data_IF_856968728138
#
_entry.id   IF_856968728138
#
_cell.length_a   1.000
_cell.length_b   1.000
_cell.length_c   1.000
_cell.angle_alpha   90.00
_cell.angle_beta   90.00
_cell.angle_gamma   90.00
#
_symmetry.space_group_name_H-M   'P 1'
#
loop_
_entity.id
_entity.type
_entity.pdbx_description
1 polymer ?
#
# COMPACT_ATOMS: atom_id res chain seq x y z
N UNK A 1 13.58 0.94 -13.51
CA UNK A 1 13.35 0.39 -14.88
C UNK A 1 14.36 -0.11 -15.92
N UNK A 2 14.44 -1.22 -16.13
CA UNK A 2 15.47 -1.10 -17.30
C UNK A 2 14.85 -1.80 -18.78
N UNK A 3 15.38 -1.71 -19.55
CA UNK A 3 15.19 -2.17 -21.09
C UNK A 3 16.38 -2.85 -22.01
N UNK A 4 15.48 -4.37 -22.13
CA UNK A 4 16.50 -4.94 -22.54
C UNK A 4 16.34 -5.52 -24.16
N UNK A 5 17.41 -5.24 -24.80
CA UNK A 5 17.57 -5.52 -26.23
C UNK A 5 18.70 -6.25 -26.83
N UNK A 6 18.38 -7.47 -27.63
CA UNK A 6 19.57 -8.30 -28.30
C UNK A 6 20.50 -7.51 -29.10
N UNK A 7 21.75 -8.49 -29.75
CA UNK A 7 22.49 -7.79 -30.70
C UNK A 7 22.19 -6.64 -31.87
N UNK A 8 21.02 -7.22 -32.16
CA UNK A 8 19.89 -6.48 -33.51
C UNK A 8 19.00 -5.73 -33.11
N UNK A 9 18.79 -5.71 -31.93
CA UNK A 9 18.55 -4.09 -31.29
C UNK A 9 16.81 -4.91 -31.17
N UNK A 10 16.49 -5.84 -30.99
CA UNK A 10 14.99 -6.68 -31.04
C UNK A 10 14.69 -6.82 -30.06
N UNK A 11 13.53 -6.35 -28.86
CA UNK A 11 13.29 -6.49 -27.79
C UNK A 11 13.40 -7.96 -27.27
N UNK A 12 14.02 -8.18 -26.11
CA UNK A 12 13.75 -9.61 -25.38
C UNK A 12 13.07 -9.65 -24.54
N UNK A 13 11.64 -10.40 -24.98
CA UNK A 13 10.79 -11.28 -24.21
C UNK A 13 11.47 -12.26 -23.96
N UNK A 14 10.58 -12.43 -22.52
CA UNK A 14 10.65 -13.49 -21.41
C UNK A 14 12.35 -13.81 -20.85
N UNK A 15 13.27 -12.41 -20.90
CA UNK A 15 14.15 -12.61 -20.17
C UNK A 15 13.86 -12.32 -18.49
N UNK A 16 14.81 -12.72 -18.00
CA UNK A 16 14.89 -13.17 -16.58
C UNK A 16 15.83 -11.51 -15.96
N UNK A 17 15.40 -10.48 -15.44
CA UNK A 17 15.86 -9.25 -15.05
C UNK A 17 16.57 -9.35 -13.24
N UNK A 18 17.36 -9.71 -13.02
CA UNK A 18 18.04 -9.66 -11.58
C UNK A 18 18.65 -8.25 -11.59
N UNK A 19 18.17 -7.12 -10.63
CA UNK A 19 18.56 -6.40 -10.08
C UNK A 19 19.04 -6.41 -8.70
N UNK A 20 20.24 -5.72 -8.13
CA UNK A 20 20.97 -6.08 -6.95
C UNK A 20 20.86 -4.79 -6.61
N UNK A 21 20.29 -4.05 -5.60
CA UNK A 21 20.48 -2.85 -4.97
C UNK A 21 21.52 -3.05 -3.58
N UNK A 22 22.54 -1.98 -3.82
CA UNK A 22 23.71 -1.86 -2.72
C UNK A 22 22.93 -0.75 -2.19
N UNK A 23 22.55 -0.90 0.03
CA UNK A 23 22.29 0.31 0.38
C UNK A 23 23.11 0.81 0.67
N UNK A 24 22.82 2.47 0.59
CA UNK A 24 23.97 2.96 1.22
C UNK A 24 24.31 2.82 3.01
N UNK A 25 23.61 2.21 3.52
CA UNK A 25 23.82 2.26 4.86
C UNK A 25 23.08 3.47 5.59
N UNK A 26 22.39 3.32 7.06
CA UNK A 26 21.47 4.04 7.87
C UNK A 26 21.19 3.19 8.68
N UNK A 27 19.90 3.86 9.74
CA UNK A 27 19.20 3.89 10.72
C UNK A 27 18.67 2.28 10.45
N UNK A 28 18.03 1.85 9.63
CA UNK A 28 17.64 0.73 8.84
C UNK A 28 18.25 -0.54 9.10
N UNK A 29 19.40 -0.43 7.69
CA UNK A 29 19.94 -1.27 7.38
C UNK A 29 21.99 -0.74 7.25
N UNK A 30 22.53 -1.79 7.45
CA UNK A 30 23.71 -1.58 7.20
C UNK A 30 24.59 -1.38 6.00
N UNK A 31 25.57 -0.22 5.72
CA UNK A 31 26.15 0.53 4.44
C UNK A 31 26.60 -1.08 4.09
N UNK A 32 26.41 -0.94 2.39
CA UNK A 32 27.04 -2.22 1.70
C UNK A 32 26.26 -3.41 1.64
N UNK A 33 24.96 -3.46 2.74
CA UNK A 33 24.09 -4.53 2.39
C UNK A 33 23.73 -4.48 1.24
N UNK A 34 23.31 -5.73 0.69
CA UNK A 34 22.72 -5.79 -0.51
C UNK A 34 21.30 -6.81 -1.01
N UNK A 35 20.47 -5.90 -1.74
CA UNK A 35 18.98 -6.44 -1.42
C UNK A 35 18.84 -6.86 -3.16
N UNK A 36 18.70 -7.93 -3.56
CA UNK A 36 17.78 -8.77 -4.48
C UNK A 36 16.66 -8.51 -5.06
N UNK A 37 16.55 -7.97 -6.17
CA UNK A 37 14.71 -8.16 -6.80
C UNK A 37 15.19 -8.75 -7.94
N UNK A 38 13.73 -8.96 -8.89
CA UNK A 38 13.42 -9.37 -9.70
C UNK A 38 12.18 -8.46 -10.83
N UNK A 39 12.89 -7.87 -11.81
CA UNK A 39 12.16 -7.07 -12.51
C UNK A 39 11.21 -8.09 -12.90
N UNK A 40 10.12 -7.11 -13.48
CA UNK A 40 8.81 -7.79 -14.12
C UNK A 40 8.33 -7.29 -15.04
N UNK A 41 8.43 -8.03 -16.24
CA UNK A 41 7.94 -7.53 -17.73
C UNK A 41 7.04 -6.68 -17.71
N UNK A 42 6.79 -5.99 -18.55
CA UNK A 42 6.03 -3.98 -18.70
C UNK A 42 5.27 -4.66 -19.72
N UNK A 43 3.84 -4.95 -19.68
CA UNK A 43 2.77 -5.45 -20.62
C UNK A 43 2.35 -4.82 -21.89
N UNK A 44 2.29 -3.27 -21.48
CA UNK A 44 2.53 -2.09 -22.48
C UNK A 44 3.49 -2.15 -23.59
N UNK A 45 4.69 -2.87 -22.60
CA UNK A 45 6.08 -1.83 -23.35
C UNK A 45 7.08 -3.41 -23.92
N UNK A 46 7.04 -4.08 -24.89
CA UNK A 46 7.90 -5.15 -25.17
C UNK A 46 9.04 -4.72 -24.79
N UNK A 47 9.83 -5.66 -23.87
CA UNK A 47 11.36 -5.39 -24.05
C UNK A 47 11.87 -4.53 -22.57
N UNK A 48 10.78 -4.03 -21.86
CA UNK A 48 10.91 -2.97 -20.88
C UNK A 48 10.37 -4.06 -19.56
N UNK A 49 11.68 -4.11 -18.32
CA UNK A 49 11.07 -4.85 -16.74
C UNK A 49 11.43 -3.56 -16.04
N UNK A 50 10.73 -3.46 -15.48
CA UNK A 50 9.95 -3.14 -13.85
C UNK A 50 10.07 -3.42 -12.77
N UNK A 51 10.91 -2.79 -11.41
CA UNK A 51 10.59 -3.28 -10.39
C UNK A 51 10.49 -2.10 -9.41
N UNK A 52 10.21 -2.34 -8.59
CA UNK A 52 9.70 -1.26 -7.05
C UNK A 52 10.40 -1.67 -6.27
N UNK A 53 11.29 -0.81 -6.12
CA UNK A 53 12.01 -0.71 -4.26
C UNK A 53 11.33 0.81 -4.03
N UNK A 54 11.21 1.12 -2.33
CA UNK A 54 11.09 1.78 -1.65
C UNK A 54 12.53 1.89 -0.88
N UNK A 55 13.29 3.16 -1.07
CA UNK A 55 14.27 3.76 -0.56
C UNK A 55 14.14 4.64 1.05
N UNK A 56 14.61 3.25 2.23
CA UNK A 56 14.10 3.73 3.68
C UNK A 56 15.21 4.84 4.29
N UNK A 57 16.62 5.10 3.59
CA UNK A 57 17.53 5.45 4.52
C UNK A 57 18.33 6.34 3.62
N UNK A 58 18.22 8.00 3.70
CA UNK A 58 18.97 8.73 3.16
C UNK A 58 20.43 8.04 2.44
N UNK A 59 20.68 8.09 0.71
CA UNK A 59 22.18 8.35 0.24
C UNK A 59 22.10 7.53 -1.02
N UNK A 60 23.20 7.55 -1.59
CA UNK A 60 23.06 6.83 -2.71
C UNK A 60 23.40 5.47 -2.41
N UNK A 61 22.31 5.19 -3.60
CA UNK A 61 21.68 3.39 -4.34
C UNK A 61 22.54 3.12 -5.46
N UNK A 62 23.11 2.14 -5.61
CA UNK A 62 23.87 1.62 -6.31
C UNK A 62 22.99 0.26 -7.18
N UNK A 63 23.01 -0.10 -8.34
CA UNK A 63 22.15 -0.99 -8.81
C UNK A 63 22.80 -1.62 -10.03
N UNK A 64 22.81 -2.84 -9.74
CA UNK A 64 23.70 -3.67 -11.19
C UNK A 64 22.55 -4.62 -10.94
N UNK A 65 22.49 -4.24 -12.80
CA UNK A 65 21.25 -5.18 -13.66
C UNK A 65 22.14 -6.37 -14.29
N UNK A 66 21.29 -7.31 -14.48
CA UNK A 66 21.92 -8.75 -14.78
C UNK A 66 20.91 -9.04 -15.64
N UNK A 67 20.78 -9.13 -16.66
CA UNK A 67 19.83 -10.01 -18.38
C UNK A 67 20.16 -11.03 -18.21
N UNK A 68 19.08 -11.91 -18.29
CA UNK A 68 19.28 -13.40 -18.77
C UNK A 68 18.25 -13.29 -19.69
N UNK A 69 18.64 -14.13 -21.04
CA UNK A 69 17.76 -14.87 -21.96
C UNK A 69 16.80 -16.12 -21.22
N UNK A 70 15.93 -16.12 -21.75
CA UNK A 70 15.07 -18.09 -21.71
C UNK A 70 16.45 -19.00 -21.44
N UNK A 71 17.10 -18.86 -22.28
CA UNK A 71 17.99 -20.05 -22.45
C UNK A 71 19.38 -19.98 -21.15
N UNK A 72 19.24 -19.21 -20.10
CA UNK A 72 19.88 -18.26 -19.19
C UNK A 72 21.39 -18.39 -19.56
N UNK A 73 21.33 -17.21 -20.86
CA UNK A 73 22.72 -16.68 -21.34
C UNK A 73 22.57 -15.53 -21.04
N UNK A 74 23.81 -14.87 -20.77
CA UNK A 74 23.58 -13.58 -20.39
C UNK A 74 23.78 -12.57 -21.57
N UNK A 75 22.47 -11.95 -21.17
CA UNK A 75 22.10 -10.84 -22.52
C UNK A 75 23.15 -9.79 -22.20
N UNK A 76 22.99 -9.35 -21.19
CA UNK A 76 24.00 -8.02 -20.68
C UNK A 76 23.87 -7.91 -19.01
N UNK A 77 25.34 -6.62 -18.82
CA UNK A 77 24.86 -6.41 -17.51
C UNK A 77 25.16 -4.97 -17.55
N UNK A 78 24.22 -4.07 -16.40
CA UNK A 78 23.80 -2.71 -16.79
C UNK A 78 24.71 -2.07 -14.87
N UNK A 79 25.61 -1.14 -14.68
CA UNK A 79 24.95 -0.39 -13.47
C UNK A 79 24.67 0.69 -13.66
N UNK A 80 24.11 1.64 -12.49
CA UNK A 80 23.37 2.42 -12.28
C UNK A 80 23.32 3.22 -11.35
N UNK A 81 22.50 4.41 -10.48
CA UNK A 81 22.81 4.80 -9.04
C UNK A 81 21.17 5.43 -8.80
N UNK A 82 20.95 6.01 -7.92
CA UNK A 82 20.00 7.33 -7.73
C UNK A 82 20.50 7.76 -6.22
N UNK A 83 20.35 8.84 -5.87
CA UNK A 83 20.01 9.50 -4.53
C UNK A 83 18.78 9.91 -4.30
N UNK A 84 18.50 8.96 -2.40
CA UNK A 84 17.36 9.27 -2.03
C UNK A 84 17.77 10.21 -0.70
N UNK A 85 16.62 10.84 -0.68
CA UNK A 85 16.39 11.57 0.50
C UNK A 85 15.00 11.79 1.13
N UNK A 86 14.45 10.96 1.90
CA UNK A 86 12.74 10.55 2.06
C UNK A 86 12.47 11.99 3.40
N UNK A 87 13.60 12.26 4.16
CA UNK A 87 13.21 13.32 5.21
C UNK A 87 13.81 14.75 4.32
N UNK A 88 14.54 14.97 3.51
CA UNK A 88 14.03 16.26 2.64
C UNK A 88 12.54 16.68 2.08
N UNK A 89 11.57 15.39 2.38
CA UNK A 89 10.57 15.52 1.81
C UNK A 89 9.35 16.33 2.88
N UNK A 90 9.76 16.35 4.09
CA UNK A 90 9.06 16.65 5.57
C UNK A 90 10.03 17.73 5.48
N UNK A 91 11.18 18.11 5.70
CA UNK A 91 11.66 19.37 5.40
C UNK A 91 11.75 20.61 4.49
N UNK A 92 10.41 19.97 3.32
CA UNK A 92 10.76 21.33 2.29
C UNK A 92 9.28 22.41 2.32
N UNK A 93 8.59 21.55 3.65
CA UNK A 93 7.44 22.86 4.29
C UNK A 93 7.21 22.52 5.74
N UNK A 94 7.96 23.17 6.56
CA UNK A 94 8.34 23.79 7.67
C UNK A 94 7.36 23.96 8.25
N UNK A 95 6.42 24.64 7.35
CA UNK A 95 5.63 25.43 8.12
C UNK A 95 4.28 24.50 8.45
N UNK A 96 3.23 24.55 9.56
CA UNK A 96 2.18 23.63 10.11
C UNK A 96 1.06 23.77 9.26
N UNK A 97 0.46 23.11 7.96
CA UNK A 97 -0.47 23.24 7.27
C UNK A 97 -2.13 23.13 8.46
N UNK A 98 -2.48 24.94 8.01
CA UNK A 98 -3.35 24.75 9.63
C UNK A 98 -4.55 24.52 8.15
N UNK A 99 -4.68 24.62 7.19
CA UNK A 99 -6.29 24.10 5.82
C UNK A 99 -6.11 23.09 6.32
N UNK A 100 -5.06 21.78 5.95
CA UNK A 100 -5.26 20.57 6.61
C UNK A 100 -5.75 19.94 7.53
N UNK A 101 -5.03 20.56 8.95
CA UNK A 101 -5.63 20.23 10.05
C UNK A 101 -7.00 21.00 10.34
N UNK A 102 -7.53 21.77 9.80
CA UNK A 102 -8.87 22.03 9.87
C UNK A 102 -10.00 21.34 9.56
N UNK A 103 -9.87 21.44 7.82
CA UNK A 103 -10.39 20.06 7.13
C UNK A 103 -10.57 18.64 8.19
N UNK A 104 -9.32 18.17 8.30
CA UNK A 104 -9.68 16.85 9.60
C UNK A 104 -10.20 17.24 10.73
N UNK A 105 -10.04 18.52 11.69
CA UNK A 105 -10.42 18.69 12.42
C UNK A 105 -12.15 18.41 12.25
N UNK A 106 -12.71 19.21 11.41
CA UNK A 106 -14.07 19.66 10.74
C UNK A 106 -14.58 18.32 10.12
N UNK A 107 -14.01 16.82 9.54
CA UNK A 107 -14.51 15.95 9.14
C UNK A 107 -14.51 14.73 10.45
N UNK A 108 -13.62 14.91 11.43
CA UNK A 108 -13.78 14.44 12.81
C UNK A 108 -14.52 14.62 13.69
N UNK A 109 -15.13 15.87 13.76
CA UNK A 109 -15.88 16.96 14.96
C UNK A 109 -14.72 17.41 15.96
N UNK A 110 -13.64 17.31 15.37
CA UNK A 110 -12.32 17.84 16.48
C UNK A 110 -12.14 19.33 16.51
N UNK A 111 -10.54 20.25 17.08
CA UNK A 111 -10.77 21.43 16.36
C UNK A 111 -9.55 21.37 16.66
N UNK A 112 -8.65 22.58 15.92
CA UNK A 112 -7.37 22.98 15.67
C UNK A 112 -6.96 24.37 16.91
N UNK A 113 -6.15 23.80 17.90
CA UNK A 113 -5.86 24.17 18.94
C UNK A 113 -4.51 25.04 18.51
N UNK A 114 -4.92 26.76 18.37
CA UNK A 114 -3.38 27.38 18.60
C UNK A 114 -2.55 27.31 20.25
N UNK A 115 -0.96 27.21 20.01
CA UNK A 115 -0.46 27.32 21.28
C UNK A 115 -0.73 28.02 22.25
N UNK A 116 -1.19 29.46 22.05
CA UNK A 116 -1.56 30.37 23.11
C UNK A 116 -3.22 30.11 23.87
N UNK A 117 -3.97 29.24 23.20
CA UNK A 117 -5.28 28.46 23.99
C UNK A 117 -4.39 27.18 24.05
N UNK A 118 -3.35 26.75 24.21
CA UNK A 118 -3.65 25.13 24.58
C UNK A 118 -3.74 24.94 26.16
N UNK A 119 -3.31 25.48 27.17
CA UNK A 119 -3.67 25.47 28.40
C UNK A 119 -4.95 25.59 29.06
N UNK A 120 -5.96 26.36 27.97
CA UNK A 120 -7.10 26.70 28.17
C UNK A 120 -7.98 25.29 27.59
N UNK A 121 -7.41 24.73 26.55
CA UNK A 121 -7.77 23.68 26.05
C UNK A 121 -7.58 22.61 27.49
N UNK A 122 -6.12 22.21 27.80
CA UNK A 122 -5.99 20.93 28.65
C UNK A 122 -7.10 21.21 29.99
N UNK A 123 -7.08 22.89 30.14
CA UNK A 123 -8.07 22.95 31.26
C UNK A 123 -10.02 22.38 31.06
N UNK A 124 -10.10 22.42 29.50
CA UNK A 124 -11.74 22.32 29.44
C UNK A 124 -11.44 20.45 29.16
N UNK A 125 -10.92 19.91 29.11
CA UNK A 125 -10.79 18.80 28.95
C UNK A 125 -11.96 17.89 30.04
N UNK A 126 -11.63 17.69 31.05
CA UNK A 126 -12.27 17.43 32.27
C UNK A 126 -13.74 17.44 31.99
N UNK A 127 -14.28 18.81 31.79
CA UNK A 127 -15.37 18.81 31.26
C UNK A 127 -16.34 18.81 29.89
N UNK A 128 -15.23 17.54 28.83
CA UNK A 128 -15.65 17.76 27.61
C UNK A 128 -16.27 16.46 27.35
N UNK A 129 -17.81 16.23 27.14
CA UNK A 129 -18.11 14.93 26.80
C UNK A 129 -17.77 14.37 25.52
N UNK A 130 -16.04 13.67 25.62
CA UNK A 130 -16.25 12.74 24.62
C UNK A 130 -17.30 11.80 24.04
N UNK A 131 -18.12 11.82 22.98
CA UNK A 131 -19.51 10.77 23.03
C UNK A 131 -18.31 9.41 22.58
N UNK A 132 -18.05 8.60 23.40
CA UNK A 132 -17.55 7.49 23.26
C UNK A 132 -18.74 6.31 22.03
N UNK A 133 -17.90 6.40 21.07
CA UNK A 133 -18.64 5.95 19.85
C UNK A 133 -18.31 3.96 19.63
N UNK A 134 -18.97 3.77 20.20
CA UNK A 134 -19.14 1.96 20.43
C UNK A 134 -19.39 1.72 19.09
N UNK A 135 -18.67 0.66 18.66
CA UNK A 135 -19.02 0.23 17.09
C UNK A 135 -20.66 -1.31 17.61
N UNK A 136 -21.84 -0.85 17.36
CA UNK A 136 -22.47 -2.20 17.84
C UNK A 136 -22.94 -2.76 16.58
N UNK A 137 -22.46 -3.92 16.74
CA UNK A 137 -22.80 -4.65 15.59
C UNK A 137 -24.15 -5.50 16.12
N UNK A 138 -25.31 -5.59 15.44
CA UNK A 138 -26.63 -5.97 16.13
C UNK A 138 -26.91 -7.09 14.86
N UNK A 139 -26.51 -8.30 15.10
CA UNK A 139 -26.59 -9.76 14.41
C UNK A 139 -28.48 -9.36 13.59
N UNK A 140 -28.50 -9.31 12.17
CA UNK A 140 -30.13 -9.62 12.29
C UNK A 140 -30.67 -11.32 12.18
N UNK A 141 -29.67 -12.10 12.96
CA UNK A 141 -30.35 -13.05 13.52
C UNK A 141 -30.84 -13.31 14.79
N UNK A 142 -31.05 -11.96 15.31
CA UNK A 142 -31.39 -11.66 16.86
C UNK A 142 -32.38 -10.88 16.61
N UNK A 143 -33.28 -11.16 15.69
CA UNK A 143 -34.79 -10.62 15.32
C UNK A 143 -35.43 -11.36 15.45
N UNK A 144 -36.09 -11.98 16.22
CA UNK A 144 -37.24 -12.98 16.20
C UNK A 144 -37.72 -12.76 14.64
N UNK A 145 -38.22 -12.00 13.99
CA UNK A 145 -39.42 -12.03 12.79
C UNK A 145 -38.68 -12.67 11.80
N UNK A 146 -36.95 -12.20 11.53
CA UNK A 146 -35.86 -12.56 10.70
C UNK A 146 -36.00 -14.23 10.77
N UNK A 147 -35.85 -14.78 12.25
CA UNK A 147 -36.15 -16.02 12.21
C UNK A 147 -37.05 -17.07 11.62
N UNK A 148 -38.09 -16.22 11.79
CA UNK A 148 -39.46 -16.52 11.56
C UNK A 148 -40.03 -16.58 9.92
N UNK A 149 -39.23 -15.06 9.33
CA UNK A 149 -39.63 -15.45 8.08
C UNK A 149 -38.36 -16.44 7.18
N UNK A 150 -37.28 -16.84 7.65
CA UNK A 150 -36.08 -17.90 7.39
C UNK A 150 -37.05 -19.06 7.59
N UNK A 151 -37.54 -19.65 8.66
CA UNK A 151 -38.22 -20.65 8.80
C UNK A 151 -39.70 -20.73 7.56
N UNK A 152 -40.44 -20.01 7.60
CA UNK A 152 -41.67 -19.41 6.76
C UNK A 152 -41.19 -19.75 5.58
N UNK A 153 -39.94 -19.11 4.70
CA UNK A 153 -39.91 -19.22 3.33
C UNK A 153 -38.94 -20.70 3.10
N UNK A 154 -38.46 -21.85 3.75
CA UNK A 154 -37.90 -22.70 4.18
C UNK A 154 -38.83 -24.15 3.99
N UNK A 155 -39.96 -23.50 4.89
CA UNK A 155 -41.68 -24.37 5.30
C UNK A 155 -42.03 -24.07 4.20
N UNK A 156 -42.15 -23.34 3.33
CA UNK A 156 -42.51 -22.60 2.15
C UNK A 156 -42.14 -23.48 0.67
N UNK A 157 -41.06 -23.60 0.92
CA UNK A 157 -40.46 -24.42 -0.34
C UNK A 157 -40.23 -25.61 0.38
N UNK A 158 -40.32 -26.18 1.45
CA UNK A 158 -40.31 -27.63 1.30
C UNK A 158 -42.40 -28.09 1.24
N UNK A 159 -42.86 -27.00 1.67
CA UNK A 159 -45.15 -27.49 1.68
C UNK A 159 -45.21 -27.04 -0.11
N UNK A 160 -44.00 -26.12 -0.82
CA UNK A 160 -44.40 -26.26 -2.44
C UNK A 160 -43.86 -27.34 -3.11
N UNK A 161 -42.49 -27.85 -2.66
CA UNK A 161 -42.06 -29.09 -3.49
C UNK A 161 -42.95 -30.46 -3.03
N UNK A 162 -42.95 -29.93 -1.92
CA UNK A 162 -44.15 -31.34 -1.62
C UNK A 162 -45.42 -31.47 -2.14
N UNK A 163 -46.38 -29.73 -2.53
CA UNK A 163 -47.11 -30.13 -3.19
C UNK A 163 -46.91 -29.87 -5.04
N UNK A 164 -45.97 -30.19 -5.26
CA UNK A 164 -45.67 -30.26 -6.76
C UNK A 164 -44.92 -31.28 -7.45
N UNK A 165 -45.14 -32.40 -6.20
CA UNK A 165 -44.52 -34.03 -6.27
C UNK A 165 -42.94 -33.91 -6.68
N UNK A 166 -41.91 -33.09 -6.57
CA UNK A 166 -40.88 -33.30 -6.48
C UNK A 166 -40.36 -33.99 -5.10
N UNK A 167 -39.03 -35.02 -5.21
CA UNK A 167 -38.23 -35.50 -4.19
C UNK A 167 -37.60 -34.65 -2.97
#
# INVERSE_FOLDING_TARGET
MTTAYDEAYLPVENATVHLEITLPGGAESPAGETFTLTAEADWDTPGKYVAKFWARDPGGYRVAARVMAEDASVVGEANTGWTADPTAAEFRELAVDRAGLEALATATGGEVVDEDRLDSFVASLPSRKVPVSQAWVYPIWHRPWVMMLAILCLCGEWGLRRWTGMP
#
